data_IF_534333122244
#
_entry.id   IF_534333122244
#
_cell.length_a   1.000
_cell.length_b   1.000
_cell.length_c   1.000
_cell.angle_alpha   90.00
_cell.angle_beta   90.00
_cell.angle_gamma   90.00
#
_symmetry.space_group_name_H-M   'P 1'
#
loop_
_entity.id
_entity.type
_entity.pdbx_description
1 polymer ?
#
# COMPACT_ATOMS: atom_id res chain seq x y z
N UNK A 1 25.40 17.27 -9.25
CA UNK A 1 25.05 16.19 -9.77
C UNK A 1 23.97 15.47 -9.60
N UNK A 2 22.75 15.76 -10.04
CA UNK A 2 21.69 14.71 -9.24
C UNK A 2 21.91 13.22 -10.08
N UNK A 3 22.23 12.79 -9.19
CA UNK A 3 22.35 10.90 -9.29
C UNK A 3 20.81 10.45 -9.06
N UNK A 4 20.09 10.57 -10.20
CA UNK A 4 18.85 9.53 -10.48
C UNK A 4 19.04 8.00 -10.66
N UNK A 5 18.87 7.55 -9.41
CA UNK A 5 19.06 6.27 -9.08
C UNK A 5 17.70 5.29 -9.81
N UNK A 6 17.84 5.64 -11.01
CA UNK A 6 16.82 4.05 -11.82
C UNK A 6 17.81 3.15 -12.14
N UNK A 7 17.59 2.10 -11.45
CA UNK A 7 18.68 0.44 -11.76
C UNK A 7 18.17 0.94 -13.66
N UNK A 8 18.66 0.83 -14.46
CA UNK A 8 18.89 0.87 -15.82
C UNK A 8 19.06 -0.45 -15.78
N UNK A 9 18.75 -1.38 -16.74
CA UNK A 9 19.53 -2.48 -16.94
C UNK A 9 20.66 -2.23 -17.96
N UNK A 10 22.40 -2.97 -17.85
CA UNK A 10 23.42 -2.83 -18.37
C UNK A 10 22.94 -2.72 -19.49
N UNK A 11 21.98 -3.60 -20.00
CA UNK A 11 22.48 -3.70 -21.62
C UNK A 11 21.79 -2.53 -22.25
N UNK A 12 20.50 -1.66 -21.58
CA UNK A 12 20.10 -1.01 -21.93
C UNK A 12 20.54 0.62 -21.53
N UNK A 13 21.42 0.48 -20.88
CA UNK A 13 22.79 1.62 -20.48
C UNK A 13 23.27 1.68 -21.54
N UNK A 14 24.29 0.16 -22.29
CA UNK A 14 24.97 0.55 -22.67
C UNK A 14 24.29 0.98 -24.29
N UNK A 15 23.23 0.90 -24.58
CA UNK A 15 22.70 1.30 -26.11
C UNK A 15 22.38 2.61 -25.90
N UNK A 16 22.14 3.14 -25.01
CA UNK A 16 21.94 4.93 -24.57
C UNK A 16 23.13 5.33 -24.76
N UNK A 17 24.21 4.82 -23.75
CA UNK A 17 25.65 5.33 -24.09
C UNK A 17 26.21 5.36 -25.78
N UNK A 18 25.54 4.66 -26.38
CA UNK A 18 26.30 4.32 -27.73
C UNK A 18 25.35 5.40 -28.73
N UNK A 19 24.42 5.80 -28.21
CA UNK A 19 23.22 6.36 -29.12
C UNK A 19 23.67 8.03 -28.78
N UNK A 20 23.87 8.54 -27.61
CA UNK A 20 24.60 9.46 -27.39
C UNK A 20 25.49 9.66 -27.90
N UNK A 21 26.62 8.97 -28.18
CA UNK A 21 27.85 9.41 -28.62
C UNK A 21 28.18 9.43 -30.35
N UNK A 22 26.53 9.09 -30.58
CA UNK A 22 26.30 9.54 -32.70
C UNK A 22 25.46 10.83 -32.46
N UNK A 23 24.96 11.31 -31.05
CA UNK A 23 24.02 12.48 -31.13
C UNK A 23 24.65 13.52 -30.59
N UNK A 24 25.39 13.69 -29.77
CA UNK A 24 26.15 14.27 -29.25
C UNK A 24 25.72 15.34 -28.38
N UNK A 25 24.44 14.77 -27.36
CA UNK A 25 23.93 15.19 -26.50
C UNK A 25 24.13 14.58 -25.32
N UNK A 26 24.47 15.11 -23.89
CA UNK A 26 24.38 14.69 -22.63
C UNK A 26 23.17 13.43 -22.54
N UNK A 27 23.98 12.17 -21.69
CA UNK A 27 22.72 11.42 -21.87
C UNK A 27 21.44 11.70 -20.62
N UNK A 28 21.31 12.41 -19.97
CA UNK A 28 20.01 12.72 -18.92
C UNK A 28 19.30 13.55 -20.18
N UNK A 29 19.87 14.39 -21.26
CA UNK A 29 18.71 14.94 -22.20
C UNK A 29 18.01 13.53 -22.96
N UNK A 30 19.29 12.67 -23.64
CA UNK A 30 18.69 11.58 -24.30
C UNK A 30 17.55 11.06 -23.70
N UNK A 31 17.56 10.66 -22.01
CA UNK A 31 16.82 10.30 -21.20
C UNK A 31 15.74 10.56 -21.16
N UNK A 32 15.50 12.34 -21.46
CA UNK A 32 14.48 12.92 -21.02
C UNK A 32 13.58 13.14 -22.73
N UNK A 33 14.52 13.07 -23.55
CA UNK A 33 13.58 12.85 -24.64
C UNK A 33 12.97 11.86 -25.28
N UNK A 34 13.96 10.49 -24.68
CA UNK A 34 12.76 9.12 -24.64
C UNK A 34 11.35 9.38 -23.88
N UNK A 35 11.73 9.81 -22.63
CA UNK A 35 10.16 9.96 -21.82
C UNK A 35 9.58 10.64 -22.85
N UNK A 36 9.86 11.79 -23.09
CA UNK A 36 8.45 12.93 -24.05
C UNK A 36 7.99 11.94 -24.92
N UNK A 37 8.90 11.17 -25.66
CA UNK A 37 8.32 11.03 -26.78
C UNK A 37 7.42 9.47 -26.48
N UNK A 38 7.68 8.75 -25.62
CA UNK A 38 6.81 7.72 -24.85
C UNK A 38 5.65 8.57 -24.00
N UNK A 39 6.04 9.61 -23.59
CA UNK A 39 4.65 9.66 -22.50
C UNK A 39 3.35 10.55 -23.54
N UNK A 40 3.99 11.34 -24.62
CA UNK A 40 3.19 11.72 -25.68
C UNK A 40 2.68 10.56 -26.62
N UNK A 41 3.05 9.67 -27.51
CA UNK A 41 2.49 8.34 -27.70
C UNK A 41 1.86 7.31 -26.69
N UNK A 42 2.05 7.49 -25.51
CA UNK A 42 0.99 7.31 -24.46
C UNK A 42 -0.30 8.45 -24.19
N UNK A 43 -0.09 9.06 -24.79
CA UNK A 43 -1.46 10.19 -24.36
C UNK A 43 -2.45 9.76 -25.75
N UNK A 44 -1.58 10.11 -26.92
CA UNK A 44 -2.02 9.80 -28.53
C UNK A 44 -2.86 8.57 -28.27
N UNK A 45 -2.88 7.17 -27.10
CA UNK A 45 -3.55 5.90 -27.20
C UNK A 45 -4.78 6.12 -26.33
N UNK A 46 -4.38 6.64 -25.45
CA UNK A 46 -5.70 7.07 -24.30
C UNK A 46 -6.46 8.26 -24.55
N UNK A 47 -6.44 8.90 -26.12
CA UNK A 47 -7.58 10.29 -26.42
C UNK A 47 -8.36 9.95 -27.40
N UNK A 48 -8.35 8.54 -28.02
CA UNK A 48 -9.19 8.32 -28.92
C UNK A 48 -10.59 7.77 -28.61
N UNK A 49 -11.52 8.27 -29.00
CA UNK A 49 -13.32 8.56 -28.63
C UNK A 49 -13.56 7.34 -29.32
N UNK A 50 -14.12 6.19 -28.74
CA UNK A 50 -14.50 4.67 -28.98
C UNK A 50 -15.08 5.11 -30.01
N UNK A 51 -15.08 5.05 -31.69
CA UNK A 51 -15.79 4.99 -32.68
C UNK A 51 -15.44 3.93 -33.66
N UNK A 52 -16.04 3.22 -34.01
CA UNK A 52 -16.40 1.79 -34.93
C UNK A 52 -15.54 0.75 -34.99
N UNK A 53 -16.14 -0.05 -34.64
CA UNK A 53 -15.62 -1.61 -35.22
C UNK A 53 -16.30 -2.19 -36.28
N UNK A 54 -16.49 -1.46 -37.57
CA UNK A 54 -17.13 -2.11 -38.81
C UNK A 54 -16.60 -1.96 -40.00
N UNK A 55 -15.24 -0.98 -40.40
CA UNK A 55 -15.39 -0.91 -41.97
C UNK A 55 -13.53 -1.13 -41.97
N UNK A 56 -13.01 -2.53 -42.26
CA UNK A 56 -12.30 -2.54 -43.81
C UNK A 56 -11.87 -3.96 -43.71
N UNK A 57 -13.06 -4.66 -44.52
CA UNK A 57 -12.08 -5.70 -44.90
C UNK A 57 -13.08 -6.11 -45.92
N UNK A 58 -12.81 -4.59 -46.96
CA UNK A 58 -13.15 -5.37 -48.88
C UNK A 58 -11.75 -5.20 -49.44
N UNK A 59 -11.28 -6.11 -49.69
CA UNK A 59 -10.14 -6.07 -50.98
C UNK A 59 -11.29 -5.37 -52.22
N UNK A 60 -10.57 -4.74 -52.81
CA UNK A 60 -11.37 -4.67 -54.42
C UNK A 60 -10.37 -4.13 -55.28
N UNK A 61 -9.75 -4.62 -55.86
CA UNK A 61 -8.86 -4.43 -57.32
C UNK A 61 -8.89 -3.15 -57.93
N UNK A 62 -8.09 -1.88 -57.90
CA UNK A 62 -7.81 -0.83 -59.27
C UNK A 62 -6.66 -0.60 -59.18
N UNK A 63 -6.33 -0.82 -61.25
CA UNK A 63 -4.70 -0.32 -61.40
C UNK A 63 -4.52 0.72 -61.55
N UNK A 64 -3.29 1.26 -62.14
CA UNK A 64 -3.30 2.55 -62.15
C UNK A 64 -3.13 2.98 -63.75
N UNK A 65 -3.38 3.97 -64.45
CA UNK A 65 -2.57 4.13 -65.27
C UNK A 65 -1.63 4.92 -66.00
N UNK A 66 -1.07 5.12 -66.87
CA UNK A 66 0.27 5.50 -67.47
C UNK A 66 0.99 6.93 -67.44
N UNK A 67 1.90 7.24 -67.55
CA UNK A 67 2.61 8.39 -67.34
C UNK A 67 3.31 9.09 -68.38
N UNK A 68 3.25 10.66 -69.29
CA UNK A 68 4.17 10.93 -69.87
C UNK A 68 5.29 11.83 -69.47
N UNK A 69 6.37 11.80 -70.62
CA UNK A 69 7.81 12.33 -70.29
C UNK A 69 8.05 14.09 -70.41
N UNK A 70 9.13 14.17 -69.83
CA UNK A 70 9.94 15.45 -70.26
C UNK A 70 10.86 15.77 -68.68
N UNK A 71 12.75 15.45 -68.03
CA UNK A 71 13.18 16.00 -68.97
C UNK A 71 14.35 16.68 -68.00
N UNK A 72 15.47 16.88 -67.69
CA UNK A 72 16.11 15.78 -67.15
C UNK A 72 17.25 16.48 -65.58
N UNK A 73 17.99 15.38 -64.83
CA UNK A 73 18.95 15.94 -64.16
C UNK A 73 18.74 15.65 -62.65
N UNK A 74 18.98 15.21 -61.70
CA UNK A 74 20.62 14.66 -61.33
C UNK A 74 20.69 13.84 -60.54
N UNK A 75 21.77 12.61 -61.13
CA UNK A 75 22.05 10.94 -59.86
C UNK A 75 22.76 11.62 -58.74
N UNK A 76 22.32 11.55 -57.92
CA UNK A 76 22.87 11.13 -56.50
C UNK A 76 22.06 10.00 -55.54
N UNK A 77 21.97 9.05 -55.12
CA UNK A 77 23.39 7.85 -54.66
C UNK A 77 22.86 7.38 -53.53
N UNK A 78 22.65 6.34 -53.27
CA UNK A 78 22.50 5.60 -52.00
C UNK A 78 21.27 5.28 -51.30
N UNK A 79 20.99 4.21 -51.44
CA UNK A 79 19.94 3.31 -50.55
C UNK A 79 20.36 3.55 -49.24
N UNK A 80 19.54 4.01 -48.21
CA UNK A 80 20.24 4.08 -46.65
C UNK A 80 18.53 4.41 -45.73
N UNK A 81 17.26 3.77 -46.27
CA UNK A 81 16.52 4.52 -45.49
C UNK A 81 15.14 3.49 -45.14
N UNK A 82 15.78 2.12 -45.37
CA UNK A 82 14.60 1.16 -45.11
C UNK A 82 15.21 0.22 -43.78
N UNK A 83 16.21 0.18 -43.08
CA UNK A 83 16.62 -0.87 -42.20
C UNK A 83 17.24 -0.40 -40.94
N UNK A 84 16.07 1.22 -40.53
CA UNK A 84 16.39 1.51 -38.78
C UNK A 84 14.88 1.50 -38.35
N UNK A 85 13.69 1.20 -38.88
CA UNK A 85 12.42 1.05 -38.17
C UNK A 85 11.95 -0.38 -37.90
N UNK A 86 13.05 -1.19 -37.85
CA UNK A 86 12.10 -2.75 -37.43
C UNK A 86 12.96 -2.81 -35.87
N UNK A 87 14.28 -2.14 -35.77
CA UNK A 87 15.05 -2.43 -34.33
C UNK A 87 14.64 -1.48 -33.35
N UNK A 88 14.09 -0.19 -33.56
CA UNK A 88 13.52 0.98 -32.45
C UNK A 88 11.80 -0.04 -32.24
N UNK A 89 11.53 -0.48 -33.32
CA UNK A 89 9.72 -1.00 -32.71
C UNK A 89 10.45 -2.11 -31.94
N UNK A 90 11.59 -2.81 -31.33
CA UNK A 90 11.80 -3.61 -30.35
C UNK A 90 12.65 -3.27 -29.35
N UNK A 91 12.87 -2.18 -29.34
CA UNK A 91 13.89 -1.51 -28.15
C UNK A 91 12.23 -0.58 -27.85
N UNK A 92 11.95 -0.04 -28.24
CA UNK A 92 10.57 1.31 -28.03
C UNK A 92 9.55 -0.15 -27.28
N UNK A 93 9.55 -1.45 -27.90
CA UNK A 93 8.14 -2.60 -27.39
C UNK A 93 8.61 -2.82 -25.57
N UNK A 94 10.01 -3.05 -24.98
CA UNK A 94 10.93 -3.42 -24.01
C UNK A 94 11.00 -2.36 -23.66
N UNK A 95 11.16 -0.98 -23.87
CA UNK A 95 11.02 0.09 -22.90
C UNK A 95 9.97 0.08 -22.41
N UNK A 96 8.67 -0.02 -23.27
CA UNK A 96 7.37 0.00 -22.98
C UNK A 96 7.14 -1.18 -22.00
N UNK A 97 7.47 -2.23 -22.12
CA UNK A 97 7.39 -3.59 -20.62
C UNK A 97 8.25 -3.28 -19.25
N UNK A 98 9.37 -2.30 -19.33
CA UNK A 98 10.29 -1.99 -17.84
C UNK A 98 9.76 -0.78 -17.84
N UNK A 99 9.28 0.37 -18.60
CA UNK A 99 8.42 1.34 -18.44
C UNK A 99 6.89 1.23 -18.49
N UNK A 100 5.94 0.07 -18.79
CA UNK A 100 4.47 -0.09 -18.91
C UNK A 100 4.68 -0.62 -17.29
N UNK A 101 5.36 -0.97 -16.33
CA UNK A 101 5.54 -1.91 -15.32
C UNK A 101 5.94 -0.22 -14.22
N UNK A 102 7.08 0.35 -14.78
CA UNK A 102 7.08 1.38 -14.17
C UNK A 102 6.20 2.77 -14.26
N UNK A 103 5.79 2.51 -15.22
CA UNK A 103 4.78 4.11 -15.88
C UNK A 103 2.75 3.43 -15.06
N UNK A 104 3.20 2.12 -14.47
CA UNK A 104 2.06 2.69 -13.82
C UNK A 104 2.13 3.21 -12.30
N UNK A 105 2.67 4.55 -12.28
CA UNK A 105 3.51 5.51 -11.74
C UNK A 105 2.68 6.82 -11.88
N UNK A 106 2.25 6.66 -13.65
CA UNK A 106 1.09 7.90 -14.00
C UNK A 106 -0.08 6.73 -14.25
N UNK A 107 -0.26 5.85 -13.69
CA UNK A 107 -1.93 5.30 -13.80
C UNK A 107 -2.34 6.30 -12.04
N UNK A 108 -2.92 7.49 -12.44
CA UNK A 108 -3.39 8.60 -11.52
C UNK A 108 -4.86 7.84 -10.17
N UNK A 109 -5.07 6.67 -11.04
CA UNK A 109 -5.99 5.87 -10.35
C UNK A 109 -5.38 4.86 -8.93
N UNK A 110 -5.40 5.00 -7.68
CA UNK A 110 -4.51 4.41 -6.81
C UNK A 110 -5.05 3.22 -6.34
N UNK A 111 -6.52 3.18 -6.49
CA UNK A 111 -7.32 1.80 -6.62
C UNK A 111 -7.36 1.19 -8.25
N UNK A 112 -7.40 -0.09 -8.54
CA UNK A 112 -7.76 -0.88 -10.23
C UNK A 112 -9.38 -1.07 -10.10
N UNK A 113 -9.99 -1.09 -10.79
CA UNK A 113 -11.01 -1.50 -11.34
C UNK A 113 -11.55 -2.45 -10.65
N UNK A 114 -10.96 -3.74 -10.43
CA UNK A 114 -11.32 -4.91 -9.68
C UNK A 114 -11.80 -4.73 -8.28
N UNK A 115 -10.56 -4.38 -7.72
CA UNK A 115 -10.58 -3.78 -6.22
C UNK A 115 -11.68 -2.73 -6.31
N UNK A 116 -11.86 -1.92 -6.81
CA UNK A 116 -12.75 -0.79 -6.98
C UNK A 116 -14.03 -1.72 -6.89
N UNK A 117 -14.65 -2.61 -7.77
CA UNK A 117 -15.79 -3.34 -7.58
C UNK A 117 -15.87 -3.89 -6.69
N UNK A 118 -15.00 -4.78 -5.93
CA UNK A 118 -15.11 -5.42 -4.47
C UNK A 118 -15.48 -4.48 -3.54
N UNK A 119 -14.62 -3.17 -3.45
CA UNK A 119 -15.20 -2.51 -2.75
C UNK A 119 -16.76 -1.85 -2.40
N UNK A 120 -17.05 -1.56 -3.47
CA UNK A 120 -18.62 -0.91 -3.61
C UNK A 120 -19.52 -1.53 -2.28
N UNK A 121 -19.83 -2.69 -2.86
CA UNK A 121 -20.87 -3.43 -1.52
C UNK A 121 -20.38 -3.24 -0.27
N UNK A 122 -19.34 -2.80 0.08
CA UNK A 122 -18.55 -3.25 1.33
C UNK A 122 -18.95 -2.11 2.27
N UNK A 123 -19.78 -0.87 1.66
CA UNK A 123 -19.89 0.51 2.13
C UNK A 123 -21.26 0.82 2.73
N UNK A 124 -21.32 1.43 3.58
CA UNK A 124 -23.33 1.35 4.26
C UNK A 124 -24.23 1.72 2.75
N UNK A 125 -25.14 0.70 2.84
CA UNK A 125 -26.01 1.25 1.69
C UNK A 125 -26.36 2.98 1.56
N UNK A 126 -26.68 3.75 0.11
CA UNK A 126 -27.53 4.63 0.03
C UNK A 126 -28.68 4.96 0.40
N UNK A 127 -29.02 5.50 1.79
CA UNK A 127 -30.61 6.59 2.15
C UNK A 127 -31.19 6.61 0.95
N UNK A 128 -32.68 6.00 0.50
CA UNK A 128 -33.68 6.55 -0.18
C UNK A 128 -34.28 7.88 0.01
N UNK A 129 -33.88 8.44 0.69
CA UNK A 129 -34.60 9.90 1.11
C UNK A 129 -33.08 10.76 0.80
N UNK A 130 -33.41 11.97 0.54
CA UNK A 130 -32.42 12.97 1.07
C UNK A 130 -31.99 13.34 -0.70
N UNK A 131 -30.77 13.96 0.30
CA UNK A 131 -29.99 14.85 -1.00
C UNK A 131 -29.19 13.60 -1.65
N UNK A 132 -28.71 12.87 -3.11
CA UNK A 132 -27.89 11.65 -3.52
C UNK A 132 -26.84 12.43 -2.71
N UNK A 133 -26.11 11.23 -2.19
CA UNK A 133 -24.92 11.16 -1.91
C UNK A 133 -24.00 10.92 -2.47
N UNK A 134 -22.67 12.02 -2.28
CA UNK A 134 -21.63 12.16 -3.09
C UNK A 134 -21.06 10.60 -3.78
N UNK A 135 -21.46 10.52 -5.20
CA UNK A 135 -20.15 9.18 -5.22
C UNK A 135 -19.03 8.27 -4.44
N UNK A 136 -19.30 7.30 -3.99
CA UNK A 136 -18.69 6.20 -2.41
C UNK A 136 -16.97 6.28 -3.27
N UNK A 137 -17.05 6.10 -4.38
CA UNK A 137 -16.04 5.65 -5.58
C UNK A 137 -15.23 6.87 -5.38
N UNK A 138 -15.60 7.57 -5.78
CA UNK A 138 -15.32 9.65 -5.46
C UNK A 138 -14.18 9.51 -4.20
N UNK A 139 -15.04 9.29 -3.43
CA UNK A 139 -14.95 9.36 -1.67
C UNK A 139 -13.49 8.42 -1.39
N UNK A 140 -14.01 7.05 -1.62
CA UNK A 140 -12.56 6.53 -1.17
C UNK A 140 -11.44 6.23 -2.02
N UNK A 141 -11.24 6.71 -3.25
CA UNK A 141 -10.23 6.85 -3.77
C UNK A 141 -9.55 8.21 -3.62
N UNK A 142 -10.35 9.39 -3.65
CA UNK A 142 -9.66 10.44 -2.80
C UNK A 142 -8.67 10.71 -1.84
N UNK A 143 -10.04 9.56 -0.42
CA UNK A 143 -9.01 9.20 0.07
C UNK A 143 -7.89 8.39 0.03
N UNK A 144 -7.61 7.46 -0.76
CA UNK A 144 -6.76 6.44 -0.85
C UNK A 144 -5.54 7.98 -1.38
N UNK A 145 -5.83 8.46 -2.53
CA UNK A 145 -4.85 9.64 -3.10
C UNK A 145 -4.40 10.08 -1.67
N UNK A 146 -5.71 10.70 -1.18
CA UNK A 146 -4.47 11.19 0.29
C UNK A 146 -3.89 10.59 0.94
N UNK A 147 -4.15 10.10 1.29
CA UNK A 147 -3.03 8.78 2.34
C UNK A 147 -2.29 8.53 1.72
N UNK A 148 -2.05 8.20 0.56
CA UNK A 148 -0.59 7.83 -0.13
C UNK A 148 0.51 8.84 -0.37
N UNK A 149 -0.16 9.90 -1.25
CA UNK A 149 0.76 10.95 -1.76
C UNK A 149 1.02 12.21 0.15
N UNK A 150 0.14 12.00 0.58
CA UNK A 150 0.27 12.69 2.50
C UNK A 150 0.32 14.22 2.26
N UNK A 151 -0.70 14.60 0.64
CA UNK A 151 -1.31 16.20 0.70
C UNK A 151 -1.95 16.37 1.39
N UNK A 152 -2.36 17.77 2.15
CA UNK A 152 -3.17 18.39 2.65
C UNK A 152 -4.47 18.25 2.03
N UNK A 153 -5.75 17.91 2.49
CA UNK A 153 -6.89 17.62 2.20
C UNK A 153 -7.69 18.72 0.62
N UNK A 154 -7.56 20.31 1.44
CA UNK A 154 -7.32 21.22 0.42
C UNK A 154 -6.42 20.75 -1.19
N UNK A 155 -5.67 20.19 -1.14
CA UNK A 155 -4.75 19.73 -2.69
C UNK A 155 -5.15 18.92 -3.00
N UNK A 156 -6.85 18.60 -2.58
CA UNK A 156 -7.00 16.85 -3.96
C UNK A 156 -7.56 17.59 -5.19
N UNK A 157 -6.94 16.73 -5.68
CA UNK A 157 -7.14 16.82 -7.54
C UNK A 157 -8.59 17.32 -7.58
N UNK A 158 -8.98 18.07 -8.77
CA UNK A 158 -10.56 18.61 -8.49
C UNK A 158 -11.09 17.27 -9.53
N UNK A 159 -10.50 16.34 -10.34
CA UNK A 159 -11.12 15.19 -10.48
C UNK A 159 -12.21 14.18 -9.65
N UNK A 160 -11.57 14.40 -8.37
CA UNK A 160 -12.49 13.88 -7.11
C UNK A 160 -13.78 14.58 -6.89
N UNK A 161 -13.61 15.61 -6.92
CA UNK A 161 -14.78 16.75 -6.47
C UNK A 161 -14.58 17.50 -5.70
N UNK A 162 -15.70 18.21 -4.98
CA UNK A 162 -14.94 19.53 -3.64
C UNK A 162 -13.99 18.31 -2.44
N UNK A 163 -13.26 18.91 -2.26
CA UNK A 163 -12.56 18.46 -1.30
C UNK A 163 -12.77 18.42 0.51
N UNK A 164 -13.85 19.41 0.56
CA UNK A 164 -14.22 19.45 1.63
C UNK A 164 -15.58 18.51 1.52
N UNK A 165 -16.16 18.73 0.96
CA UNK A 165 -17.21 17.26 0.61
C UNK A 165 -16.64 15.61 0.47
N UNK A 166 -15.81 15.98 0.08
CA UNK A 166 -15.02 14.46 0.62
C UNK A 166 -14.46 14.43 1.97
N UNK A 167 -13.71 15.27 2.32
CA UNK A 167 -13.15 15.61 3.37
C UNK A 167 -14.53 15.38 4.82
N UNK A 168 -15.28 15.90 4.74
CA UNK A 168 -17.14 15.40 5.65
C UNK A 168 -16.88 13.69 5.23
N UNK A 169 -17.32 13.60 4.33
CA UNK A 169 -17.83 12.08 4.27
C UNK A 169 -16.48 11.36 5.07
N UNK A 170 -15.58 11.54 4.37
CA UNK A 170 -14.60 10.76 5.40
C UNK A 170 -14.37 10.75 6.62
N UNK A 171 -14.41 11.66 7.57
CA UNK A 171 -14.89 12.29 8.59
C UNK A 171 -16.39 11.21 9.10
N UNK A 172 -17.30 11.59 8.81
CA UNK A 172 -17.93 11.00 8.98
C UNK A 172 -18.03 9.44 9.03
N UNK A 173 -17.40 9.09 7.95
CA UNK A 173 -17.46 7.38 8.23
C UNK A 173 -16.62 6.77 9.13
N UNK A 174 -15.23 7.77 9.27
CA UNK A 174 -14.32 7.34 10.49
C UNK A 174 -15.36 7.42 11.45
N UNK A 175 -15.99 8.50 12.21
CA UNK A 175 -16.67 8.68 13.09
C UNK A 175 -17.87 7.71 13.39
N UNK A 176 -18.32 6.85 11.78
CA UNK A 176 -19.11 5.85 12.19
C UNK A 176 -18.79 4.35 12.24
N UNK A 177 -17.49 4.55 11.98
CA UNK A 177 -16.71 3.16 12.15
C UNK A 177 -16.62 2.08 10.82
N UNK A 178 -16.87 3.08 10.01
CA UNK A 178 -17.20 2.18 8.44
C UNK A 178 -15.87 1.61 8.18
N UNK A 179 -14.60 2.50 8.47
CA UNK A 179 -13.50 1.88 7.70
C UNK A 179 -13.11 1.15 8.24
N UNK A 180 -12.65 0.41 10.05
CA UNK A 180 -12.94 -0.76 10.30
C UNK A 180 -13.93 -1.92 9.87
N UNK A 181 -14.88 -1.56 9.94
CA UNK A 181 -15.84 -2.62 9.44
C UNK A 181 -15.43 -2.89 7.95
N UNK A 182 -15.20 -2.27 7.46
CA UNK A 182 -14.61 -2.55 5.80
C UNK A 182 -13.53 -3.20 5.66
N UNK A 183 -12.36 -2.87 6.84
CA UNK A 183 -11.35 -4.24 6.76
C UNK A 183 -11.92 -5.18 7.43
N UNK A 184 -12.56 -5.28 8.38
CA UNK A 184 -13.10 -6.71 9.24
C UNK A 184 -14.33 -7.32 8.35
N UNK A 185 -14.61 -6.96 7.14
CA UNK A 185 -15.48 -7.41 6.09
C UNK A 185 -14.48 -8.08 5.53
N UNK A 186 -13.47 -7.81 4.91
CA UNK A 186 -12.37 -8.23 3.75
C UNK A 186 -11.72 -9.26 4.17
N UNK A 187 -11.37 -9.49 5.75
CA UNK A 187 -10.90 -10.46 6.49
C UNK A 187 -11.98 -11.37 6.61
N UNK A 188 -12.94 -11.19 6.88
CA UNK A 188 -14.29 -12.20 7.00
C UNK A 188 -14.12 -13.04 5.91
N UNK A 189 -13.92 -12.49 4.47
CA UNK A 189 -14.06 -12.96 3.42
C UNK A 189 -12.85 -13.61 2.54
N UNK A 190 -11.79 -12.86 3.15
CA UNK A 190 -10.67 -13.67 3.17
C UNK A 190 -10.39 -15.36 4.08
N UNK A 191 -11.09 -14.83 5.42
CA UNK A 191 -11.16 -16.05 6.02
C UNK A 191 -12.17 -17.37 5.59
N UNK A 192 -13.22 -16.87 5.11
CA UNK A 192 -14.09 -18.03 4.54
C UNK A 192 -13.72 -18.81 2.99
N UNK A 193 -12.63 -17.62 2.52
CA UNK A 193 -12.00 -18.63 1.04
C UNK A 193 -10.54 -19.30 1.72
N UNK A 194 -10.34 -19.50 3.32
CA UNK A 194 -9.26 -20.37 3.49
C UNK A 194 -8.06 -19.33 3.83
N UNK A 195 -7.86 -18.71 3.23
CA UNK A 195 -6.67 -17.22 2.82
C UNK A 195 -6.34 -16.86 3.63
N UNK A 196 -6.85 -17.18 5.16
CA UNK A 196 -5.70 -16.25 5.91
C UNK A 196 -4.97 -17.67 7.11
N UNK A 197 -3.60 -16.79 6.94
CA UNK A 197 -2.86 -17.78 7.81
C UNK A 197 -2.58 -17.02 9.25
N UNK A 198 -2.57 -18.48 10.12
CA UNK A 198 -2.80 -18.28 11.86
C UNK A 198 -1.97 -18.47 12.40
N UNK A 199 -0.58 -18.27 11.53
CA UNK A 199 0.57 -17.95 12.60
C UNK A 199 1.05 -16.45 11.98
N UNK A 200 0.84 -16.04 13.19
CA UNK A 200 0.43 -14.30 13.38
C UNK A 200 1.97 -13.79 13.92
N UNK A 201 2.45 -12.57 13.06
CA UNK A 201 3.65 -12.05 13.96
C UNK A 201 3.47 -10.75 14.32
N UNK A 202 3.65 -10.20 15.38
CA UNK A 202 3.70 -8.75 16.25
C UNK A 202 4.75 -8.58 16.43
N UNK A 203 4.52 -6.94 16.13
CA UNK A 203 5.36 -5.96 16.34
C UNK A 203 4.63 -4.42 16.17
N UNK A 204 5.66 -3.44 16.70
CA UNK A 204 5.13 -2.17 17.04
C UNK A 204 6.14 -1.08 15.87
N UNK A 205 5.86 0.08 15.44
CA UNK A 205 5.92 0.53 14.90
C UNK A 205 6.01 2.38 15.19
N UNK A 206 7.17 3.46 15.43
CA UNK A 206 6.23 4.53 15.56
C UNK A 206 6.36 5.49 14.90
N UNK A 207 5.76 6.62 14.36
CA UNK A 207 5.45 7.24 13.46
C UNK A 207 5.51 9.12 14.57
N UNK A 208 6.56 9.92 13.83
CA UNK A 208 6.53 11.11 14.56
C UNK A 208 5.08 11.97 13.64
N UNK A 209 4.85 12.52 14.51
CA UNK A 209 3.92 13.56 14.60
C UNK A 209 4.40 15.11 13.78
N UNK A 210 3.31 14.98 12.35
CA UNK A 210 4.12 16.63 11.63
C UNK A 210 3.33 17.80 13.09
N UNK A 211 3.59 18.92 12.70
CA UNK A 211 3.13 19.94 13.18
C UNK A 211 1.87 20.10 13.42
N UNK A 212 1.16 20.12 12.03
CA UNK A 212 -0.41 20.57 11.38
C UNK A 212 -1.21 19.35 12.17
N UNK A 213 -0.92 18.31 12.46
CA UNK A 213 -1.02 16.88 13.01
C UNK A 213 -1.01 17.24 14.94
N UNK A 214 -0.49 18.22 15.16
CA UNK A 214 -0.16 18.38 16.99
C UNK A 214 -0.74 19.81 17.02
N UNK A 215 -1.66 19.85 16.61
CA UNK A 215 -2.70 21.26 16.64
C UNK A 215 -3.68 21.56 17.50
N UNK A 216 -4.30 20.30 17.99
CA UNK A 216 -5.67 19.97 19.16
C UNK A 216 -4.68 20.28 20.68
N UNK A 217 -5.34 20.76 21.74
CA UNK A 217 -5.57 20.53 23.02
C UNK A 217 -5.05 18.86 23.29
N UNK A 218 -4.37 18.37 23.95
CA UNK A 218 -3.85 17.17 24.98
C UNK A 218 -3.62 16.93 26.06
N UNK A 219 -3.89 15.99 26.43
CA UNK A 219 -3.30 15.55 28.04
C UNK A 219 -1.86 15.03 27.78
N UNK A 220 -0.81 15.47 28.17
CA UNK A 220 0.33 15.11 27.67
C UNK A 220 0.50 13.64 28.81
N UNK A 221 -0.12 13.24 29.59
CA UNK A 221 0.31 12.04 30.37
C UNK A 221 -1.09 10.83 30.41
N UNK A 222 -2.20 10.88 29.33
CA UNK A 222 -3.33 10.00 29.25
C UNK A 222 -2.42 8.71 28.51
N UNK A 223 -2.21 7.56 29.86
CA UNK A 223 -2.72 6.29 28.89
C UNK A 223 -4.06 6.26 27.94
N UNK A 224 -3.67 6.17 26.87
CA UNK A 224 -4.46 5.79 25.91
C UNK A 224 -4.23 4.48 25.08
N UNK A 225 -5.15 3.92 25.00
CA UNK A 225 -4.97 3.16 23.69
C UNK A 225 -6.66 2.92 22.89
N UNK A 226 -5.77 3.14 21.81
CA UNK A 226 -7.64 3.58 20.65
C UNK A 226 -7.18 2.32 19.66
N UNK A 227 -8.70 1.57 20.27
CA UNK A 227 -8.91 0.21 19.56
C UNK A 227 -10.44 0.61 18.96
N UNK A 228 -11.23 1.77 19.08
CA UNK A 228 -12.41 1.66 18.58
C UNK A 228 -12.66 2.17 17.90
N UNK A 229 -14.01 2.96 17.38
CA UNK A 229 -14.71 4.01 17.16
C UNK A 229 -15.69 4.53 18.29
N UNK A 230 -15.73 5.85 17.92
CA UNK A 230 -16.71 6.59 19.08
C UNK A 230 -15.93 7.82 19.67
N UNK A 231 -14.98 7.47 20.62
CA UNK A 231 -14.36 8.75 21.39
C UNK A 231 -13.25 8.71 21.32
N UNK A 232 -12.53 10.17 20.69
CA UNK A 232 -11.44 10.33 20.40
C UNK A 232 -10.56 10.62 21.87
N UNK A 233 -9.65 9.73 22.36
CA UNK A 233 -9.48 9.72 23.46
C UNK A 233 -8.63 11.38 23.39
N UNK A 234 -8.76 11.64 25.06
CA UNK A 234 -7.52 12.84 25.25
C UNK A 234 -6.27 13.40 24.41
N UNK A 235 -5.56 12.24 24.73
CA UNK A 235 -4.37 12.54 24.19
C UNK A 235 -4.15 12.40 22.30
N UNK A 236 -5.03 12.36 21.72
CA UNK A 236 -5.52 11.94 20.13
C UNK A 236 -4.29 10.50 20.11
N UNK A 237 -3.81 9.45 20.57
CA UNK A 237 -2.78 8.61 20.65
C UNK A 237 -1.34 9.36 20.43
N UNK A 238 -1.15 10.70 21.19
CA UNK A 238 -0.06 11.34 20.53
C UNK A 238 0.62 11.79 22.04
N UNK A 239 2.07 11.06 21.92
CA UNK A 239 2.51 11.25 22.77
C UNK A 239 4.32 11.28 22.65
N UNK A 240 5.29 11.51 23.99
CA UNK A 240 6.87 11.99 23.95
C UNK A 240 7.30 10.70 23.89
N UNK A 241 8.19 10.75 22.96
CA UNK A 241 9.03 9.97 22.49
C UNK A 241 10.38 10.52 22.63
N UNK A 242 11.79 9.97 22.47
CA UNK A 242 12.56 10.16 22.26
C UNK A 242 12.87 11.04 20.70
N UNK A 243 12.53 10.92 20.04
CA UNK A 243 11.71 11.31 18.68
C UNK A 243 11.14 12.68 18.27
N UNK A 244 10.29 13.20 19.74
CA UNK A 244 9.57 14.09 20.00
C UNK A 244 7.96 13.76 20.24
N UNK A 245 6.97 14.55 19.14
CA UNK A 245 5.50 14.19 19.26
C UNK A 245 5.27 12.93 18.37
N UNK A 246 4.74 11.57 19.04
CA UNK A 246 4.89 10.53 18.18
C UNK A 246 4.19 9.42 18.46
N UNK A 247 2.75 9.00 17.41
CA UNK A 247 1.62 7.90 17.92
C UNK A 247 2.87 6.62 17.54
N UNK A 248 2.32 5.47 18.05
CA UNK A 248 2.85 3.93 18.33
C UNK A 248 1.83 3.32 17.80
N UNK A 249 1.99 2.46 16.57
CA UNK A 249 0.87 1.81 15.92
C UNK A 249 1.51 -0.08 16.54
N UNK A 250 0.90 -0.38 17.37
CA UNK A 250 1.28 -2.07 17.40
C UNK A 250 0.31 -2.73 16.59
N UNK A 251 0.76 -3.69 15.95
CA UNK A 251 -0.01 -4.40 15.13
C UNK A 251 0.26 -5.83 14.94
N UNK A 252 -0.39 -6.75 14.73
CA UNK A 252 -0.43 -8.00 14.11
C UNK A 252 -1.00 -8.13 13.07
N UNK A 253 0.27 -9.19 12.14
CA UNK A 253 0.02 -9.44 10.52
C UNK A 253 -0.23 -11.01 10.79
N UNK A 254 -0.85 -11.46 9.48
CA UNK A 254 -0.83 -12.92 9.14
C UNK A 254 0.67 -13.63 8.73
N UNK A 255 0.67 -14.55 8.50
CA UNK A 255 1.55 -15.11 7.95
C UNK A 255 2.56 -14.56 6.43
N UNK A 256 1.19 -14.22 6.25
CA UNK A 256 1.34 -13.48 4.26
C UNK A 256 1.82 -11.78 4.66
N UNK A 257 1.83 -11.53 5.43
CA UNK A 257 2.14 -9.97 5.88
C UNK A 257 0.74 -9.01 5.93
N UNK A 258 -0.11 -9.06 6.55
CA UNK A 258 -1.41 -8.47 6.12
C UNK A 258 -1.84 -7.87 7.67
N UNK A 259 -2.58 -6.83 7.27
CA UNK A 259 -3.03 -6.37 8.87
C UNK A 259 -3.95 -7.38 9.12
N UNK A 260 -3.81 -8.34 10.68
CA UNK A 260 -4.89 -9.07 11.61
C UNK A 260 -5.41 -7.92 12.33
N UNK A 261 -4.97 -6.97 12.99
CA UNK A 261 -5.44 -6.27 14.04
C UNK A 261 -4.51 -5.12 14.22
N UNK A 262 -4.54 -4.25 15.47
CA UNK A 262 -3.60 -3.15 15.15
C UNK A 262 -4.85 -2.23 16.07
N UNK A 263 -3.40 -1.68 17.22
CA UNK A 263 -3.77 -0.57 18.25
C UNK A 263 -2.98 1.07 18.11
N UNK A 264 -3.49 1.58 18.35
CA UNK A 264 -2.57 3.09 18.02
C UNK A 264 -2.74 3.87 19.31
N UNK A 265 -1.69 4.47 20.15
CA UNK A 265 -1.15 4.72 21.36
C UNK A 265 -0.04 6.02 21.15
N UNK A 266 0.30 6.44 22.48
CA UNK A 266 0.91 7.39 22.21
C UNK A 266 2.61 6.90 22.49
N UNK A 267 3.48 7.67 21.81
CA UNK A 267 4.80 7.26 21.61
C UNK A 267 5.48 6.21 23.02
N UNK A 268 5.36 6.87 23.76
CA UNK A 268 5.91 5.97 24.98
C UNK A 268 5.48 5.23 25.46
N UNK A 269 3.88 4.75 25.03
CA UNK A 269 3.49 3.06 25.62
C UNK A 269 4.90 1.98 25.09
N UNK A 270 4.99 0.60 26.27
CA UNK A 270 5.61 -0.06 26.28
C UNK A 270 4.95 -1.05 25.08
N UNK A 271 5.91 -1.44 24.20
CA UNK A 271 5.27 -3.24 23.46
C UNK A 271 4.94 -3.91 23.91
N UNK A 272 5.53 -4.37 25.37
CA UNK A 272 5.21 -5.74 26.25
C UNK A 272 3.99 -5.58 26.75
N UNK A 273 3.35 -4.36 27.43
CA UNK A 273 2.52 -4.19 28.05
C UNK A 273 1.07 -4.00 27.27
N UNK A 274 1.42 -3.49 25.56
CA UNK A 274 0.28 -3.84 24.22
C UNK A 274 0.18 -4.53 23.85
N UNK A 275 0.68 -6.04 23.92
CA UNK A 275 0.88 -7.43 23.63
C UNK A 275 -0.71 -8.20 23.78
N UNK A 276 -1.10 -7.92 25.02
CA UNK A 276 -2.97 -8.46 25.23
C UNK A 276 -3.64 -7.97 24.55
N UNK A 277 -3.51 -6.22 24.88
CA UNK A 277 -4.55 -5.49 23.88
C UNK A 277 -4.57 -5.59 22.61
N UNK A 278 -3.28 -5.74 22.09
CA UNK A 278 -3.40 -5.97 20.36
C UNK A 278 -3.84 -7.26 19.74
N UNK A 279 -3.71 -7.94 20.76
CA UNK A 279 -3.96 -9.38 20.39
C UNK A 279 -5.85 -9.57 20.88
N UNK A 280 -5.69 -8.96 21.57
CA UNK A 280 -7.90 -9.49 21.69
C UNK A 280 -8.60 -8.44 20.95
N UNK A 281 -8.09 -7.47 20.17
CA UNK A 281 -8.61 -7.39 18.54
C UNK A 281 -8.51 -7.89 17.59
N UNK A 282 -8.43 -9.02 17.78
CA UNK A 282 -8.23 -10.16 16.77
C UNK A 282 -9.28 -10.61 16.82
N UNK A 283 -10.25 -10.17 15.80
CA UNK A 283 -11.59 -10.82 15.63
C UNK A 283 -12.21 -11.17 13.57
N UNK A 284 -11.87 -12.36 13.57
CA UNK A 284 -12.10 -12.23 12.05
C UNK A 284 -13.67 -13.69 11.94
N UNK A 285 -14.57 -13.05 11.40
CA UNK A 285 -15.75 -13.42 11.38
C UNK A 285 -15.67 -15.01 10.29
N UNK A 286 -16.23 -16.18 10.55
CA UNK A 286 -15.91 -17.05 9.21
C UNK A 286 -17.72 -17.16 9.55
N UNK A 287 -17.60 -18.31 7.94
CA UNK A 287 -19.36 -18.07 7.23
C UNK A 287 -20.19 -19.01 8.30
N UNK A 288 -19.58 -19.81 9.21
CA UNK A 288 -20.69 -19.98 10.68
C UNK A 288 -20.09 -19.76 12.06
N UNK A 289 -20.70 -19.48 13.19
CA UNK A 289 -19.88 -19.57 14.74
C UNK A 289 -19.78 -18.86 14.96
N UNK A 290 -18.58 -18.93 16.10
CA UNK A 290 -17.98 -17.53 16.70
C UNK A 290 -16.78 -16.96 15.53
N UNK A 291 -16.70 -15.58 15.81
CA UNK A 291 -15.73 -14.91 14.99
C UNK A 291 -14.64 -15.65 15.73
N UNK A 292 -13.06 -15.91 14.96
CA UNK A 292 -11.34 -16.63 15.42
C UNK A 292 -11.16 -15.33 15.58
N UNK A 293 -10.71 -15.72 17.06
CA UNK A 293 -9.90 -14.55 17.91
C UNK A 293 -8.60 -15.03 18.26
N UNK A 294 -7.88 -16.09 17.79
CA UNK A 294 -6.74 -16.56 18.40
C UNK A 294 -5.89 -16.84 17.38
N UNK A 295 -4.61 -16.20 17.06
CA UNK A 295 -3.53 -17.20 16.30
C UNK A 295 -3.31 -18.53 16.28
N UNK A 296 -3.05 -19.29 16.15
CA UNK A 296 -2.36 -21.21 16.25
C UNK A 296 -0.90 -20.64 16.81
N UNK A 297 -0.08 -19.71 16.23
CA UNK A 297 1.43 -19.10 16.91
C UNK A 297 1.62 -17.58 17.06
N UNK A 298 2.41 -17.00 17.49
CA UNK A 298 2.43 -15.81 17.61
C UNK A 298 4.28 -15.44 17.47
N UNK A 299 4.57 -14.83 16.41
CA UNK A 299 6.04 -14.86 16.93
C UNK A 299 6.41 -13.18 17.10
N UNK A 300 7.39 -13.02 18.18
CA UNK A 300 7.63 -11.47 18.60
C UNK A 300 8.73 -11.15 19.28
N UNK A 301 9.42 -10.16 18.82
CA UNK A 301 10.72 -10.13 19.09
C UNK A 301 11.01 -10.08 20.78
N UNK A 302 12.27 -10.41 21.21
CA UNK A 302 12.39 -10.36 22.06
C UNK A 302 12.39 -9.42 23.52
N UNK A 303 11.55 -8.11 22.68
CA UNK A 303 10.53 -7.46 24.04
C UNK A 303 9.64 -7.61 24.67
N UNK A 304 8.54 -8.88 23.72
CA UNK A 304 7.68 -9.01 24.12
C UNK A 304 7.66 -9.91 25.36
N UNK A 305 8.96 -10.79 25.38
CA UNK A 305 8.80 -12.02 27.08
C UNK A 305 8.79 -11.57 27.95
N UNK A 306 7.88 -10.95 28.83
CA UNK A 306 7.44 -10.72 30.07
C UNK A 306 6.62 -11.83 30.73
N UNK A 307 6.85 -11.97 32.36
CA UNK A 307 6.51 -13.29 32.75
C UNK A 307 4.59 -13.14 32.93
N UNK A 308 4.29 -11.97 32.54
CA UNK A 308 2.73 -12.04 32.62
C UNK A 308 2.23 -12.29 31.19
N UNK A 309 2.71 -11.64 30.15
CA UNK A 309 2.68 -11.87 28.71
C UNK A 309 2.70 -13.75 28.24
N UNK A 310 3.90 -14.19 28.85
CA UNK A 310 3.82 -15.60 29.17
C UNK A 310 2.78 -16.60 29.52
N UNK A 311 2.55 -15.79 30.56
CA UNK A 311 1.22 -16.54 31.50
C UNK A 311 0.12 -16.42 30.45
N UNK A 312 -0.30 -15.02 30.52
CA UNK A 312 -1.52 -14.59 29.21
C UNK A 312 -1.20 -15.58 27.77
N UNK A 313 -0.28 -15.81 27.27
CA UNK A 313 -0.57 -16.53 25.81
C UNK A 313 -0.81 -18.17 26.23
N UNK A 314 -0.01 -18.46 27.16
CA UNK A 314 -0.03 -19.83 27.69
C UNK A 314 -2.06 -20.01 28.37
N UNK A 315 -2.30 -19.36 28.87
CA UNK A 315 -3.87 -19.26 29.62
C UNK A 315 -4.95 -19.45 28.17
N UNK A 316 -4.45 -18.94 27.13
CA UNK A 316 -5.24 -19.07 25.80
C UNK A 316 -4.31 -19.90 25.13
N UNK A 317 -3.91 -20.59 25.03
CA UNK A 317 -3.31 -21.87 24.50
C UNK A 317 -2.53 -21.22 22.84
N UNK A 318 -2.30 -20.22 22.85
CA UNK A 318 -1.11 -19.41 21.45
C UNK A 318 -0.06 -20.38 21.54
N UNK A 319 0.60 -20.80 20.86
CA UNK A 319 1.66 -21.29 21.04
C UNK A 319 2.53 -19.98 20.65
N UNK A 320 3.84 -19.71 21.01
CA UNK A 320 5.21 -19.03 21.09
C UNK A 320 6.21 -19.35 20.41
N UNK A 321 6.49 -18.30 19.36
CA UNK A 321 8.06 -18.51 18.82
C UNK A 321 8.79 -17.08 19.38
N UNK A 322 9.73 -16.77 20.51
CA UNK A 322 9.80 -15.43 21.06
C UNK A 322 11.08 -15.64 21.51
N UNK A 323 12.15 -15.18 21.49
CA UNK A 323 13.76 -15.58 21.78
C UNK A 323 13.64 -14.66 23.48
N UNK A 324 14.27 -15.28 23.88
CA UNK A 324 14.66 -14.58 25.02
C UNK A 324 16.01 -14.06 25.25
N UNK A 325 15.81 -12.62 26.58
CA UNK A 325 16.41 -12.04 27.04
C UNK A 325 17.88 -12.94 27.09
N UNK A 326 19.51 -12.14 27.13
CA UNK A 326 20.05 -13.18 27.34
C UNK A 326 20.43 -12.91 28.78
N UNK A 327 20.08 -11.74 29.81
CA UNK A 327 20.49 -11.68 30.71
C UNK A 327 19.47 -12.77 31.74
N UNK A 328 17.97 -12.81 31.16
CA UNK A 328 16.95 -13.74 31.37
C UNK A 328 17.28 -15.03 31.33
N UNK A 329 17.80 -15.43 30.06
CA UNK A 329 19.13 -16.99 29.88
C UNK A 329 19.48 -17.15 31.07
N UNK A 330 20.45 -16.38 31.08
CA UNK A 330 21.70 -16.11 32.44
C UNK A 330 21.10 -16.18 33.84
N UNK A 331 19.95 -15.98 34.17
CA UNK A 331 18.99 -15.51 35.28
C UNK A 331 18.12 -17.22 35.29
N UNK A 332 18.00 -17.40 34.65
CA UNK A 332 17.13 -19.10 34.49
C UNK A 332 17.77 -19.80 34.86
N UNK A 333 19.29 -20.35 34.39
CA UNK A 333 20.59 -21.19 34.04
C UNK A 333 20.51 -21.27 35.35
N UNK A 334 20.22 -19.88 36.45
CA UNK A 334 21.01 -20.51 38.06
C UNK A 334 19.34 -20.54 38.93
N UNK A 335 18.29 -21.14 38.32
CA UNK A 335 16.93 -21.73 38.81
C UNK A 335 16.56 -23.02 38.30
N UNK A 336 16.05 -23.46 39.20
CA UNK A 336 15.87 -25.12 39.15
C UNK A 336 14.63 -25.00 37.95
N UNK A 337 14.57 -25.41 36.84
CA UNK A 337 13.49 -25.71 36.03
C UNK A 337 14.11 -26.13 34.64
N UNK A 338 12.84 -26.17 33.84
CA UNK A 338 12.82 -26.88 32.10
C UNK A 338 13.40 -25.57 31.06
N UNK A 339 14.84 -25.71 31.31
CA UNK A 339 15.43 -24.46 30.14
C UNK A 339 14.42 -24.00 28.93
N UNK A 340 13.89 -22.96 28.35
CA UNK A 340 13.45 -22.63 27.36
C UNK A 340 13.98 -23.19 26.28
N UNK A 341 14.46 -23.88 25.32
CA UNK A 341 15.82 -24.16 24.38
C UNK A 341 14.54 -23.79 23.06
N UNK A 342 15.56 -22.37 22.85
CA UNK A 342 15.17 -21.72 21.65
C UNK A 342 16.02 -22.28 20.07
N UNK A 343 15.65 -24.06 19.77
CA UNK A 343 16.37 -24.68 19.41
C UNK A 343 16.16 -24.69 17.57
N UNK A 344 16.93 -25.26 16.96
CA UNK A 344 16.75 -25.01 15.05
C UNK A 344 15.67 -24.59 14.96
N UNK A 345 14.28 -25.73 15.44
CA UNK A 345 13.06 -25.88 14.48
C UNK A 345 12.50 -24.20 15.35
N UNK A 346 12.45 -23.73 15.93
CA UNK A 346 12.22 -22.29 16.53
C UNK A 346 12.92 -20.99 15.51
N UNK A 347 14.38 -21.47 15.65
CA UNK A 347 15.45 -20.48 14.60
C UNK A 347 14.43 -20.41 13.43
N UNK A 348 14.28 -21.46 12.90
CA UNK A 348 13.73 -21.67 11.79
C UNK A 348 12.36 -20.63 11.36
N UNK A 349 11.76 -21.44 12.51
CA UNK A 349 10.07 -20.67 12.25
C UNK A 349 10.31 -18.72 12.84
N UNK A 350 11.25 -18.40 13.66
CA UNK A 350 11.60 -17.27 13.61
C UNK A 350 12.11 -15.97 12.78
N UNK A 351 12.25 -16.77 11.11
CA UNK A 351 12.77 -16.08 10.12
C UNK A 351 11.51 -15.40 9.55
N UNK A 352 10.07 -16.39 10.53
CA UNK A 352 9.06 -15.73 9.37
C UNK A 352 8.41 -14.48 10.49
N UNK A 353 9.44 -13.75 11.38
CA UNK A 353 9.13 -12.73 11.98
C UNK A 353 9.22 -11.55 10.55
N UNK A 354 10.34 -11.27 9.47
CA UNK A 354 10.06 -10.56 8.82
C UNK A 354 8.64 -10.12 8.22
N UNK A 355 7.69 -11.31 8.45
CA UNK A 355 6.84 -10.50 7.87
C UNK A 355 5.42 -9.62 8.56
N UNK A 356 5.84 -9.37 9.69
CA UNK A 356 5.63 -7.88 10.39
C UNK A 356 6.05 -7.19 9.55
N UNK A 357 7.38 -6.95 9.81
CA UNK A 357 8.43 -5.51 8.98
C UNK A 357 8.02 -5.76 7.86
N UNK A 358 7.40 -6.32 6.72
CA UNK A 358 6.89 -6.49 5.72
C UNK A 358 5.73 -5.78 5.37
N UNK A 359 4.94 -6.72 6.33
CA UNK A 359 3.67 -5.63 6.74
C UNK A 359 3.68 -3.89 6.98
N UNK A 360 4.32 -3.83 7.63
CA UNK A 360 4.67 -2.24 8.35
C UNK A 360 5.48 -1.59 7.04
N UNK A 361 6.01 -2.04 6.60
CA UNK A 361 7.03 -1.17 5.29
C UNK A 361 5.77 -1.25 3.71
N UNK A 362 4.69 -1.74 4.24
CA UNK A 362 3.98 -1.57 2.96
C UNK A 362 2.82 -0.62 3.63
N UNK A 363 2.46 -0.25 5.01
CA UNK A 363 1.81 0.83 5.28
C UNK A 363 2.61 1.98 5.36
N UNK A 364 4.24 1.89 5.51
CA UNK A 364 4.64 3.11 5.19
C UNK A 364 4.75 3.34 4.10
N UNK A 365 4.43 3.03 2.74
CA UNK A 365 4.46 3.67 1.69
C UNK A 365 3.48 4.82 1.53
N UNK A 366 2.45 3.99 2.13
CA UNK A 366 1.28 5.32 2.27
C UNK A 366 2.15 6.54 3.17
N UNK A 367 2.71 7.61 2.43
CA UNK A 367 2.89 9.14 2.86
C UNK A 367 2.17 9.92 4.15
N UNK A 368 0.79 9.83 3.97
CA UNK A 368 0.05 10.43 5.03
C UNK A 368 -0.13 9.76 6.01
N UNK A 369 0.13 8.07 6.16
CA UNK A 369 0.18 7.35 7.45
C UNK A 369 1.90 7.79 8.29
N UNK A 370 3.14 7.46 7.21
CA UNK A 370 3.81 8.17 8.23
C UNK A 370 4.12 9.57 8.45
N UNK A 371 4.03 10.01 7.57
CA UNK A 371 3.97 11.65 8.45
C UNK A 371 2.43 11.72 9.43
N UNK A 372 1.62 10.93 9.92
CA UNK A 372 0.90 11.65 10.55
C UNK A 372 0.35 12.92 10.85
N UNK A 373 -0.41 13.89 9.78
CA UNK A 373 -0.34 14.65 9.80
C UNK A 373 -2.63 15.23 10.21
N UNK A 374 -3.00 13.98 9.86
CA UNK A 374 -4.06 14.02 10.62
C UNK A 374 -4.34 14.50 12.58
N UNK A 375 -4.96 15.39 12.51
CA UNK A 375 -5.37 15.70 14.02
C UNK A 375 -5.30 14.54 15.24
N UNK A 376 -6.68 13.91 14.71
CA UNK A 376 -7.62 12.87 15.69
C UNK A 376 -6.62 11.12 15.16
N UNK A 377 -6.83 10.80 16.14
CA UNK A 377 -6.35 9.36 16.10
C UNK A 377 -7.51 8.94 15.35
N UNK A 378 -8.44 9.06 15.77
CA UNK A 378 -9.57 8.23 14.71
C UNK A 378 -9.31 8.51 12.82
N UNK A 379 -9.19 9.53 12.44
CA UNK A 379 -8.70 9.99 11.10
C UNK A 379 -7.45 9.16 11.10
N UNK A 380 -6.41 9.29 11.85
CA UNK A 380 -5.53 8.25 11.01
C UNK A 380 -5.24 6.71 11.35
N UNK A 381 -6.06 6.07 12.34
CA UNK A 381 -6.92 4.89 12.14
C UNK A 381 -7.89 4.68 11.43
N UNK A 382 -8.30 5.44 10.53
CA UNK A 382 -9.07 4.88 9.31
C UNK A 382 -8.69 5.19 8.17
N UNK A 383 -7.81 6.06 8.15
CA UNK A 383 -6.59 6.26 7.22
C UNK A 383 -5.60 4.56 7.42
N UNK A 384 -5.04 4.26 8.35
CA UNK A 384 -4.60 2.78 8.71
C UNK A 384 -5.36 1.49 7.80
N UNK A 385 -6.97 1.62 8.08
CA UNK A 385 -7.85 0.68 8.03
C UNK A 385 -7.80 0.97 6.53
N UNK A 386 -8.02 1.60 6.08
CA UNK A 386 -8.27 1.66 4.16
C UNK A 386 -6.94 1.48 3.37
N UNK A 387 -5.58 1.52 4.19
CA UNK A 387 -4.66 1.09 3.50
C UNK A 387 -4.42 -0.50 3.78
N UNK A 388 -4.94 -1.27 4.86
CA UNK A 388 -4.51 -2.70 5.16
C UNK A 388 -6.07 -3.16 4.34
N UNK A 389 -7.09 -2.65 4.12
CA UNK A 389 -8.17 -2.96 2.93
C UNK A 389 -7.75 -3.61 1.74
N UNK A 390 -7.45 -2.01 1.03
CA UNK A 390 -6.63 -2.17 -0.07
C UNK A 390 -5.53 -3.41 -0.19
N UNK A 391 -4.77 -3.66 1.17
CA UNK A 391 -3.64 -4.64 0.83
C UNK A 391 -4.07 -6.37 1.06
N UNK A 392 -4.78 -5.84 1.96
CA UNK A 392 -5.90 -7.25 1.88
C UNK A 392 -6.29 -7.32 0.40
N UNK A 393 -7.32 -6.91 -0.31
CA UNK A 393 -7.76 -7.08 -1.57
C UNK A 393 -6.69 -7.19 -2.98
N UNK A 394 -5.47 -6.56 -3.14
CA UNK A 394 -4.24 -6.80 -3.30
C UNK A 394 -3.90 -7.47 -3.80
N UNK A 395 -4.18 -8.65 -2.63
CA UNK A 395 -2.70 -10.16 -2.38
C UNK A 395 -3.50 -11.33 -2.32
N UNK A 396 -4.84 -11.03 -2.89
CA UNK A 396 -5.36 -12.77 -3.55
C UNK A 396 -6.74 -13.04 -2.92
N UNK A 397 -7.43 -12.06 -2.83
CA UNK A 397 -9.22 -12.15 -2.22
C UNK A 397 -9.49 -12.53 -3.60
N UNK A 398 -9.89 -13.80 -4.05
CA UNK A 398 -10.68 -14.21 -5.30
C UNK A 398 -12.09 -13.53 -5.15
N UNK A 399 -12.10 -12.67 -4.99
CA UNK A 399 -13.49 -11.70 -5.27
C UNK A 399 -14.45 -12.29 -6.34
N UNK A 400 -15.10 -13.48 -6.20
CA UNK A 400 -15.67 -14.35 -6.81
C UNK A 400 -17.22 -14.74 -6.30
N UNK A 401 -18.05 -14.10 -6.62
CA UNK A 401 -19.37 -14.21 -5.68
C UNK A 401 -20.19 -15.43 -5.76
#
# INVERSE_FOLDING_TARGET
>A
MFTFTLRIPEELHARLTAQVAADRRPLDAEILHLLEITLDAVKATTNRPDGDSSALLRRGSHSPPARRPGHPARKRGGARGQRVSASLGACCQRVFEVVGRSLVLLSRDVISDETRAALGPLFPGVKATGRPPVDRRAVVEATAWRFRTGAPWWDLPERFGNWNTIYKNFDRWSKAGVWARVLEQVQEMAHQGGDVEWIASIDSTIVRVHQHGATLPRDTWARSNYKKFGDEPADHAIGCSRGGLTTKSHLVADGKGRVLAFILTGGQAADTTMLPDTLDEIRVAGATGRPRKRPDRLLADKGYPSKANRAWLRERGIATTIPERDDQIAHRRKRSGRPIDFGDEQRQRYRGRNVVERCFNKLKQWRGIVMRSDKTVRNHHSGQCLAATLQWLTSGVSVTP
#
